data_IF_937780472436
#
_entry.id   IF_937780472436
#
_cell.length_a   1.000
_cell.length_b   1.000
_cell.length_c   1.000
_cell.angle_alpha   90.00
_cell.angle_beta   90.00
_cell.angle_gamma   90.00
#
_symmetry.space_group_name_H-M   'P 1'
#
loop_
_entity.id
_entity.type
_entity.pdbx_description
1 polymer ?
#
# COMPACT_ATOMS: atom_id res chain seq x y z
N UNK A 1 -25.97 -10.46 35.72
CA UNK A 1 -26.06 -9.29 35.39
C UNK A 1 -25.25 -7.96 36.05
N UNK A 2 -24.51 -7.79 36.09
CA UNK A 2 -23.44 -6.65 36.88
C UNK A 2 -23.61 -5.55 36.52
N UNK A 3 -24.35 -4.58 36.63
CA UNK A 3 -23.57 -3.01 36.15
C UNK A 3 -22.71 -2.14 37.01
N UNK A 4 -21.68 -1.27 36.37
CA UNK A 4 -20.61 -0.74 36.83
C UNK A 4 -21.04 0.55 36.97
N UNK A 5 -20.56 1.40 38.06
CA UNK A 5 -20.19 2.70 38.25
C UNK A 5 -20.73 3.88 38.88
N UNK A 6 -20.16 4.69 39.85
CA UNK A 6 -20.35 5.73 40.28
C UNK A 6 -19.08 6.59 40.95
N UNK A 7 -18.14 6.20 40.50
CA UNK A 7 -16.80 6.77 41.24
C UNK A 7 -16.76 8.45 40.64
N UNK A 8 -17.50 9.49 41.78
CA UNK A 8 -17.90 10.75 41.05
C UNK A 8 -16.57 11.45 41.51
N UNK A 9 -15.55 11.28 40.89
CA UNK A 9 -14.50 12.71 41.08
C UNK A 9 -15.31 13.93 41.66
N UNK A 10 -15.22 14.11 42.85
CA UNK A 10 -15.38 15.72 43.46
C UNK A 10 -13.76 15.98 43.40
N UNK A 11 -13.36 16.36 42.29
CA UNK A 11 -12.05 17.56 42.92
C UNK A 11 -12.60 18.61 42.68
N UNK A 12 -11.75 19.16 44.33
CA UNK A 12 -11.43 20.64 45.00
C UNK A 12 -12.30 21.74 44.25
N UNK A 13 -13.49 22.42 44.60
CA UNK A 13 -13.31 24.11 44.07
C UNK A 13 -12.59 24.59 45.29
N UNK A 14 -11.96 24.68 46.09
CA UNK A 14 -11.04 26.07 47.06
C UNK A 14 -10.89 27.08 45.81
N UNK A 15 -11.44 28.19 45.85
CA UNK A 15 -11.07 29.24 45.54
C UNK A 15 -10.57 30.06 46.55
N UNK A 16 -8.85 30.19 45.63
CA UNK A 16 -7.85 30.98 46.37
C UNK A 16 -8.46 32.77 45.92
N UNK A 17 -8.49 33.25 46.60
CA UNK A 17 -8.60 34.83 46.57
C UNK A 17 -6.64 35.48 46.24
N UNK A 18 -6.62 35.41 44.99
CA UNK A 18 -5.25 36.23 44.74
C UNK A 18 -5.56 37.77 45.05
N UNK A 19 -4.94 38.17 45.95
CA UNK A 19 -5.04 39.29 46.69
C UNK A 19 -4.90 40.25 45.37
N UNK A 20 -5.29 41.20 44.54
CA UNK A 20 -4.58 42.07 43.60
C UNK A 20 -3.62 42.86 44.67
N UNK A 21 -2.47 42.75 44.61
CA UNK A 21 -1.31 43.79 45.50
C UNK A 21 -1.21 44.71 43.85
N UNK A 22 -1.81 45.98 43.76
CA UNK A 22 -1.73 46.71 42.51
C UNK A 22 -0.26 46.89 42.74
N UNK A 23 0.62 47.05 41.30
CA UNK A 23 2.47 47.77 41.40
C UNK A 23 2.44 49.38 41.51
N UNK A 24 2.38 49.94 42.78
CA UNK A 24 2.38 51.36 42.86
C UNK A 24 3.32 51.26 43.75
N UNK A 25 4.95 50.53 43.50
CA UNK A 25 6.55 51.22 44.16
C UNK A 25 7.32 50.00 43.81
N UNK A 26 6.75 49.11 42.55
CA UNK A 26 8.53 48.19 42.33
C UNK A 26 9.41 48.78 41.01
N UNK A 27 10.56 48.98 41.13
CA UNK A 27 10.85 50.34 40.28
C UNK A 27 10.82 49.61 38.72
N UNK A 28 11.26 49.90 37.68
CA UNK A 28 11.34 49.55 36.57
C UNK A 28 11.95 48.40 36.10
N UNK A 29 13.17 48.99 36.89
CA UNK A 29 14.63 47.63 36.76
C UNK A 29 13.47 46.19 37.69
N UNK A 30 12.86 46.11 38.57
CA UNK A 30 12.25 45.07 39.44
C UNK A 30 11.26 44.66 38.10
N UNK A 31 10.63 45.55 37.70
CA UNK A 31 9.37 44.74 36.60
C UNK A 31 10.31 44.29 35.14
N UNK A 32 11.45 44.71 34.77
CA UNK A 32 12.09 44.00 33.52
C UNK A 32 12.68 42.77 34.53
N UNK A 33 13.32 42.98 35.01
CA UNK A 33 13.72 41.74 35.95
C UNK A 33 12.73 40.73 36.00
N UNK A 34 11.75 41.14 36.47
CA UNK A 34 10.27 40.21 36.52
C UNK A 34 10.18 39.19 35.08
N UNK A 35 9.76 40.52 34.15
CA UNK A 35 9.89 40.29 32.84
C UNK A 35 10.65 39.25 31.91
N UNK A 36 11.70 39.42 32.15
CA UNK A 36 12.86 38.61 31.51
C UNK A 36 12.87 37.25 32.29
N UNK A 37 12.17 37.13 33.40
CA UNK A 37 12.63 35.45 34.10
C UNK A 37 11.33 35.15 33.46
N UNK A 38 10.54 35.60 33.40
CA UNK A 38 8.83 34.99 33.18
C UNK A 38 9.13 34.68 31.17
N UNK A 39 9.64 35.59 30.92
CA UNK A 39 10.16 34.67 29.56
C UNK A 39 11.01 34.03 29.53
N UNK A 40 12.26 34.04 30.21
CA UNK A 40 12.91 32.92 30.40
C UNK A 40 12.45 31.48 30.73
N UNK A 41 11.03 31.70 31.82
CA UNK A 41 10.75 30.26 31.89
C UNK A 41 9.68 30.14 30.98
N UNK A 42 9.09 30.77 30.27
CA UNK A 42 7.90 30.29 29.20
C UNK A 42 8.97 29.52 27.49
N UNK A 43 10.08 30.25 27.87
CA UNK A 43 11.67 29.97 27.11
C UNK A 43 12.03 28.69 26.75
N UNK A 44 12.21 28.13 28.29
CA UNK A 44 12.84 27.00 28.53
C UNK A 44 11.70 26.14 28.97
N UNK A 45 10.21 26.05 29.02
CA UNK A 45 9.42 25.01 29.09
C UNK A 45 9.22 25.02 27.70
N UNK A 46 8.85 25.79 26.43
CA UNK A 46 8.78 25.47 25.23
C UNK A 46 10.13 24.63 24.61
N UNK A 47 11.26 25.13 25.16
CA UNK A 47 11.85 24.19 24.89
C UNK A 47 11.92 22.86 25.35
N UNK A 48 11.35 22.43 26.80
CA UNK A 48 11.40 21.10 26.87
C UNK A 48 10.17 20.17 26.23
N UNK A 49 9.24 21.39 25.48
CA UNK A 49 8.27 20.48 25.09
C UNK A 49 9.16 19.56 24.01
N UNK A 50 8.76 18.77 23.27
CA UNK A 50 9.39 17.88 22.21
C UNK A 50 9.51 18.60 20.93
N UNK A 51 11.46 18.87 20.91
CA UNK A 51 11.69 18.99 20.11
C UNK A 51 11.58 18.87 18.41
N UNK A 52 10.61 17.73 17.98
CA UNK A 52 10.08 17.55 16.80
C UNK A 52 8.84 18.46 16.63
N UNK A 53 8.01 18.85 17.81
CA UNK A 53 6.69 19.37 17.34
C UNK A 53 6.91 20.94 17.45
N UNK A 54 7.72 21.63 17.51
CA UNK A 54 8.37 22.87 17.75
C UNK A 54 9.34 23.43 16.78
N UNK A 55 8.42 25.11 16.18
CA UNK A 55 9.36 25.17 15.61
C UNK A 55 11.02 26.02 15.41
N UNK A 56 11.80 25.72 15.27
CA UNK A 56 12.84 26.12 16.30
C UNK A 56 13.48 27.51 15.53
N UNK A 57 13.39 27.98 14.41
CA UNK A 57 13.40 29.36 14.30
C UNK A 57 12.71 30.39 15.00
N UNK A 58 10.97 29.54 15.98
CA UNK A 58 10.45 30.81 16.49
C UNK A 58 11.17 30.27 18.10
N UNK A 59 11.89 29.92 18.54
CA UNK A 59 12.29 29.53 19.83
C UNK A 59 14.05 30.34 19.65
N UNK A 60 14.22 30.37 18.23
CA UNK A 60 15.91 31.02 17.95
C UNK A 60 15.48 32.69 18.33
N UNK A 61 14.61 33.00 17.50
CA UNK A 61 13.58 34.64 17.87
C UNK A 61 13.69 34.98 19.23
N UNK A 62 12.80 33.83 20.23
CA UNK A 62 12.77 34.15 21.34
C UNK A 62 13.93 34.17 22.03
N UNK A 63 14.69 33.46 22.21
CA UNK A 63 15.98 33.74 22.81
C UNK A 63 17.15 34.83 22.15
N UNK A 64 16.51 35.67 20.93
CA UNK A 64 17.35 36.66 20.61
C UNK A 64 16.78 37.57 21.34
N UNK A 65 15.54 37.65 21.57
CA UNK A 65 14.80 38.88 21.89
C UNK A 65 14.85 38.63 23.58
N UNK A 66 15.31 37.44 23.71
CA UNK A 66 15.94 37.61 25.39
C UNK A 66 17.19 37.91 25.85
N UNK A 67 18.41 37.72 25.02
CA UNK A 67 19.18 38.34 25.02
C UNK A 67 18.94 39.69 24.96
N UNK A 68 18.89 40.63 23.98
CA UNK A 68 18.38 41.62 24.02
C UNK A 68 17.69 42.54 24.46
N UNK A 69 16.81 41.78 25.68
CA UNK A 69 16.33 42.43 26.82
C UNK A 69 17.05 43.06 28.19
N UNK A 70 17.77 41.51 28.16
CA UNK A 70 19.10 41.45 28.92
C UNK A 70 20.23 42.32 28.86
N UNK A 71 20.38 42.36 27.77
CA UNK A 71 21.17 44.23 27.12
C UNK A 71 20.94 45.33 27.52
N UNK A 72 19.58 45.53 27.05
CA UNK A 72 18.62 46.56 27.21
C UNK A 72 19.00 46.65 28.70
N UNK A 73 18.64 46.05 29.28
CA UNK A 73 18.56 45.93 31.19
C UNK A 73 19.71 46.57 31.83
N UNK A 74 20.95 45.42 30.83
CA UNK A 74 22.25 45.92 31.65
C UNK A 74 22.58 47.46 31.42
N UNK A 75 21.81 47.94 30.01
CA UNK A 75 22.39 49.47 29.81
C UNK A 75 21.62 50.32 30.49
N UNK A 76 20.87 49.96 31.20
CA UNK A 76 19.69 51.15 32.06
C UNK A 76 18.61 51.49 31.61
N UNK A 77 18.06 50.48 30.64
CA UNK A 77 16.79 50.59 29.28
C UNK A 77 16.16 50.08 29.75
N UNK A 78 15.29 50.15 30.73
CA UNK A 78 14.72 49.14 31.88
C UNK A 78 12.85 48.91 30.84
N UNK A 79 12.59 50.07 30.02
CA UNK A 79 11.10 49.86 28.81
C UNK A 79 11.47 48.97 27.17
N UNK A 80 12.97 49.29 27.45
CA UNK A 80 12.98 48.23 26.69
C UNK A 80 13.18 46.96 26.88
N UNK A 81 13.66 46.66 27.53
CA UNK A 81 13.95 45.25 28.48
C UNK A 81 12.75 44.74 28.24
N UNK A 82 11.82 45.60 29.15
CA UNK A 82 10.41 44.94 29.30
C UNK A 82 9.35 44.44 27.57
N UNK A 83 9.74 45.46 26.79
CA UNK A 83 9.34 45.40 25.43
C UNK A 83 9.96 43.75 24.81
N UNK A 84 11.62 43.94 24.74
CA UNK A 84 12.12 42.79 24.61
C UNK A 84 11.89 41.21 25.10
N UNK A 85 11.64 41.36 26.62
CA UNK A 85 11.01 40.46 27.11
C UNK A 85 9.47 40.19 26.45
N UNK A 86 8.36 40.59 26.88
CA UNK A 86 7.13 40.43 25.67
C UNK A 86 7.22 39.85 24.42
N UNK A 87 8.11 40.66 23.90
CA UNK A 87 8.17 39.98 22.27
C UNK A 87 9.19 38.27 22.69
N UNK A 88 9.94 38.07 23.34
CA UNK A 88 10.51 36.59 23.62
C UNK A 88 8.96 35.98 24.50
N UNK A 89 8.71 36.41 24.90
CA UNK A 89 7.47 35.88 25.68
C UNK A 89 6.20 35.49 24.67
N UNK A 90 5.91 36.32 23.44
CA UNK A 90 5.06 36.13 22.62
C UNK A 90 5.10 35.10 21.39
N UNK A 91 6.73 35.26 21.18
CA UNK A 91 7.26 34.12 20.31
C UNK A 91 7.60 32.72 21.29
N UNK A 92 7.50 32.63 22.06
CA UNK A 92 7.62 31.57 23.18
C UNK A 92 6.15 31.09 23.43
N UNK A 93 4.92 31.69 23.14
CA UNK A 93 3.94 31.40 23.22
C UNK A 93 3.56 30.84 21.87
N UNK A 94 3.63 31.69 21.13
CA UNK A 94 3.51 31.08 19.58
C UNK A 94 4.07 29.32 19.50
N UNK A 95 5.42 29.17 20.29
CA UNK A 95 6.17 28.52 19.93
C UNK A 95 5.19 26.71 20.83
N UNK A 96 4.69 27.34 21.62
CA UNK A 96 4.16 26.56 22.85
C UNK A 96 2.65 26.23 21.64
N UNK A 97 1.96 26.96 21.58
CA UNK A 97 0.55 26.74 20.73
C UNK A 97 0.52 26.39 19.69
N UNK A 98 1.64 26.24 18.19
CA UNK A 98 2.13 25.72 17.58
C UNK A 98 2.47 24.08 17.58
N UNK A 99 3.35 23.80 18.83
CA UNK A 99 3.63 22.46 19.11
C UNK A 99 2.47 21.55 19.65
N UNK A 100 1.44 22.61 20.84
CA UNK A 100 0.02 21.85 20.98
C UNK A 100 -0.90 21.38 19.71
N UNK A 101 -1.28 22.17 18.85
CA UNK A 101 -2.01 22.45 17.27
C UNK A 101 -1.05 20.83 16.59
N UNK A 102 0.44 21.07 16.76
CA UNK A 102 0.90 19.50 15.77
C UNK A 102 0.89 18.28 16.57
N UNK A 103 0.84 18.55 18.00
CA UNK A 103 0.70 16.87 18.91
C UNK A 103 -1.21 16.57 18.59
N UNK A 104 -1.81 17.65 18.34
CA UNK A 104 -3.21 17.25 18.33
C UNK A 104 -3.55 16.80 16.79
N UNK A 105 -2.63 17.31 15.64
CA UNK A 105 -2.80 16.67 14.40
C UNK A 105 -2.09 15.16 14.42
N UNK A 106 -1.60 15.17 15.13
CA UNK A 106 -0.24 13.77 15.05
C UNK A 106 -0.97 12.74 15.48
N UNK A 107 -1.84 13.27 17.06
CA UNK A 107 -2.67 11.97 17.56
C UNK A 107 -3.77 11.75 16.92
N UNK A 108 -4.63 12.43 15.91
CA UNK A 108 -5.71 12.35 15.04
C UNK A 108 -4.87 11.41 13.94
N UNK A 109 -3.98 11.93 13.22
CA UNK A 109 -2.95 11.20 12.31
C UNK A 109 -3.07 9.45 12.39
N UNK A 110 -2.46 9.49 13.65
CA UNK A 110 -2.29 8.28 14.41
C UNK A 110 -3.39 7.33 14.56
N UNK A 111 -4.54 7.75 15.24
CA UNK A 111 -5.96 7.15 15.40
C UNK A 111 -6.19 6.57 13.99
N UNK A 112 -6.67 7.39 13.03
CA UNK A 112 -6.60 7.20 11.41
C UNK A 112 -5.96 5.76 11.04
N UNK A 113 -4.85 6.28 11.56
CA UNK A 113 -3.71 5.08 10.90
C UNK A 113 -3.84 3.75 11.96
N UNK A 114 -4.17 3.95 12.64
CA UNK A 114 -4.79 2.74 13.98
C UNK A 114 -6.13 2.11 13.30
N UNK A 115 -6.79 2.76 12.72
CA UNK A 115 -8.21 2.59 12.06
C UNK A 115 -8.13 1.45 11.07
N UNK A 116 -7.17 2.21 9.90
CA UNK A 116 -7.06 1.45 8.53
C UNK A 116 -6.63 0.82 8.88
N UNK A 117 -5.11 0.38 9.27
CA UNK A 117 -4.57 -1.15 9.67
C UNK A 117 -5.59 -2.14 10.10
N UNK A 118 -6.44 -1.73 10.90
CA UNK A 118 -7.30 -3.01 11.86
C UNK A 118 -8.31 -3.05 10.76
N UNK A 119 -9.07 -2.45 9.79
CA UNK A 119 -9.62 -2.70 8.84
C UNK A 119 -9.10 -3.50 7.83
N UNK A 120 -7.14 -3.04 8.01
CA UNK A 120 -6.75 -3.66 6.52
C UNK A 120 -6.47 -5.56 7.13
N UNK A 121 -6.35 -5.59 7.89
CA UNK A 121 -6.48 -6.77 9.15
C UNK A 121 -7.13 -7.63 8.79
N UNK A 122 -8.47 -6.86 9.13
CA UNK A 122 -10.53 -7.68 8.88
C UNK A 122 -10.39 -8.34 7.36
N UNK A 123 -9.96 -7.46 7.00
CA UNK A 123 -10.32 -7.97 5.44
C UNK A 123 -8.72 -9.11 4.91
N UNK A 124 -8.07 -9.00 5.22
CA UNK A 124 -6.97 -10.23 5.23
C UNK A 124 -7.27 -10.82 5.31
N UNK A 125 -7.83 -11.05 6.93
CA UNK A 125 -8.41 -12.36 7.54
C UNK A 125 -9.99 -12.95 7.36
N UNK A 126 -10.61 -11.81 6.00
CA UNK A 126 -11.96 -12.42 5.47
C UNK A 126 -11.43 -13.25 4.22
N UNK A 127 -10.48 -12.64 3.51
CA UNK A 127 -9.49 -13.21 2.39
C UNK A 127 -9.08 -14.85 2.78
N UNK A 128 -8.08 -14.78 3.79
CA UNK A 128 -7.73 -15.49 4.78
C UNK A 128 -9.09 -16.97 4.77
N UNK A 129 -9.85 -17.11 5.47
CA UNK A 129 -10.55 -17.58 5.39
C UNK A 129 -11.61 -18.25 4.29
N UNK A 130 -11.51 -17.06 3.45
CA UNK A 130 -12.56 -17.63 1.93
C UNK A 130 -11.42 -18.43 1.43
N UNK A 131 -10.36 -18.19 1.34
CA UNK A 131 -9.28 -18.79 0.40
C UNK A 131 -9.37 -20.82 1.46
N UNK A 132 -9.17 -20.67 2.70
CA UNK A 132 -9.45 -22.02 3.64
C UNK A 132 -10.76 -22.49 3.22
N UNK A 133 -11.64 -22.15 2.61
CA UNK A 133 -13.15 -22.35 2.27
C UNK A 133 -13.03 -23.23 0.72
N UNK A 134 -12.38 -22.22 -0.08
CA UNK A 134 -12.13 -22.70 -1.34
C UNK A 134 -11.14 -23.85 -1.48
N UNK A 135 -10.13 -24.08 -0.69
CA UNK A 135 -9.09 -25.21 -0.53
C UNK A 135 -10.19 -26.35 -0.11
N UNK A 136 -10.96 -26.18 1.03
CA UNK A 136 -11.72 -27.21 1.45
C UNK A 136 -12.49 -28.19 0.32
N UNK A 137 -13.11 -27.09 -0.29
CA UNK A 137 -14.36 -27.24 -1.75
C UNK A 137 -13.04 -28.32 -2.56
N UNK A 138 -12.03 -27.38 -3.00
CA UNK A 138 -11.56 -28.28 -4.20
C UNK A 138 -10.62 -29.67 -3.70
N UNK A 139 -10.44 -29.68 -2.48
CA UNK A 139 -10.10 -31.05 -1.53
C UNK A 139 -10.88 -31.97 -1.88
N UNK A 140 -12.44 -31.47 -1.72
CA UNK A 140 -13.41 -32.54 -1.96
C UNK A 140 -13.71 -32.66 -3.11
N UNK A 141 -13.90 -32.02 -4.45
CA UNK A 141 -13.98 -32.04 -5.26
C UNK A 141 -13.01 -33.27 -6.10
N UNK A 142 -11.52 -33.02 -6.02
CA UNK A 142 -10.47 -33.68 -6.40
C UNK A 142 -10.68 -35.35 -5.30
N UNK A 143 -11.36 -35.77 -4.21
CA UNK A 143 -11.47 -36.85 -3.75
C UNK A 143 -12.94 -37.59 -4.59
N UNK A 144 -13.95 -36.34 -5.08
CA UNK A 144 -15.24 -37.04 -5.54
C UNK A 144 -14.49 -37.75 -7.21
N UNK A 145 -13.33 -36.53 -7.87
CA UNK A 145 -12.96 -36.92 -9.21
C UNK A 145 -12.14 -38.81 -9.17
N UNK A 146 -11.35 -38.44 -8.03
CA UNK A 146 -10.84 -39.96 -7.67
C UNK A 146 -11.73 -41.10 -7.54
N UNK A 147 -12.27 -40.97 -6.91
CA UNK A 147 -13.77 -42.21 -6.95
C UNK A 147 -14.38 -42.51 -7.76
N UNK A 148 -14.77 -41.33 -9.18
CA UNK A 148 -15.53 -41.58 -10.04
C UNK A 148 -14.37 -42.38 -11.22
N UNK A 149 -12.83 -42.35 -11.11
CA UNK A 149 -12.10 -43.11 -12.21
C UNK A 149 -11.53 -44.47 -11.32
N UNK A 150 -12.21 -45.02 -10.01
CA UNK A 150 -11.93 -46.31 -9.39
C UNK A 150 -13.10 -46.83 -9.93
N UNK A 151 -14.59 -46.60 -10.41
CA UNK A 151 -15.77 -47.15 -10.83
C UNK A 151 -15.07 -47.07 -12.06
N UNK A 152 -14.49 -46.80 -12.82
CA UNK A 152 -14.64 -46.88 -14.69
C UNK A 152 -14.58 -48.83 -14.66
N UNK A 153 -15.25 -49.19 -15.49
CA UNK A 153 -15.34 -50.32 -15.97
C UNK A 153 -13.76 -50.97 -17.00
N UNK A 154 -13.51 -52.27 -16.96
CA UNK A 154 -12.30 -52.75 -17.94
C UNK A 154 -12.29 -52.12 -19.06
N UNK A 155 -11.44 -51.56 -19.84
CA UNK A 155 -11.27 -51.48 -21.03
C UNK A 155 -11.66 -52.45 -21.81
N UNK A 156 -12.67 -52.74 -22.71
CA UNK A 156 -13.09 -53.60 -23.86
C UNK A 156 -11.66 -53.48 -24.43
N UNK A 157 -11.32 -54.49 -25.17
CA UNK A 157 -10.04 -54.41 -25.96
C UNK A 157 -11.09 -54.45 -27.14
N UNK A 158 -10.11 -53.47 -28.22
CA UNK A 158 -10.80 -53.06 -29.83
C UNK A 158 -9.56 -53.39 -29.88
N UNK A 159 -9.66 -54.78 -30.91
CA UNK A 159 -8.57 -54.81 -31.70
C UNK A 159 -8.38 -54.65 -32.82
N UNK A 160 -7.70 -53.01 -33.54
CA UNK A 160 -7.44 -52.43 -34.73
C UNK A 160 -6.53 -53.41 -35.67
N UNK A 161 -7.27 -54.08 -36.90
CA UNK A 161 -6.11 -54.68 -37.93
C UNK A 161 -6.12 -53.98 -38.98
N UNK A 162 -4.90 -53.19 -39.74
CA UNK A 162 -5.14 -52.56 -40.64
C UNK A 162 -4.06 -53.13 -41.72
N UNK A 163 -5.09 -53.67 -42.74
CA UNK A 163 -4.43 -54.21 -43.89
C UNK A 163 -4.06 -52.98 -45.08
N UNK A 164 -3.14 -53.19 -45.25
CA UNK A 164 -2.49 -52.24 -46.69
C UNK A 164 -2.25 -53.13 -48.05
N UNK A 165 -3.24 -53.01 -48.85
CA UNK A 165 -3.43 -53.88 -50.53
C UNK A 165 -2.68 -53.07 -51.69
N UNK A 166 -1.23 -52.80 -52.03
CA UNK A 166 -0.70 -52.28 -53.17
C UNK A 166 -1.15 -52.75 -54.41
N UNK A 167 -1.95 -52.02 -54.66
CA UNK A 167 -2.01 -52.83 -56.70
C UNK A 167 -1.02 -52.15 -57.69
N UNK A 168 -0.36 -52.97 -58.55
CA UNK A 168 0.20 -51.99 -59.18
C UNK A 168 -0.87 -51.59 -60.74
N UNK A 169 -0.97 -50.97 -60.86
CA UNK A 169 -1.42 -50.21 -61.97
C UNK A 169 -0.86 -50.33 -63.78
N UNK A 170 -1.04 -51.42 -64.52
CA UNK A 170 -0.12 -51.49 -65.71
C UNK A 170 -0.25 -50.00 -66.77
N UNK A 171 0.90 -49.69 -67.41
CA UNK A 171 0.85 -48.58 -68.38
C UNK A 171 -0.52 -48.75 -69.55
N UNK A 172 -0.81 -47.87 -69.73
CA UNK A 172 -1.59 -47.66 -70.79
C UNK A 172 -0.86 -46.40 -72.06
N UNK A 173 -0.74 -47.21 -72.79
CA UNK A 173 -0.19 -46.21 -74.10
C UNK A 173 -1.10 -45.10 -74.37
N UNK A 174 -0.53 -44.10 -74.56
CA UNK A 174 -1.20 -43.04 -75.68
C UNK A 174 -0.82 -42.73 -77.13
N UNK A 175 -1.60 -43.12 -78.17
CA UNK A 175 -1.20 -42.85 -80.06
C UNK A 175 -1.30 -41.08 -79.45
N UNK A 176 -0.40 -40.32 -80.48
CA UNK A 176 -0.26 -39.19 -80.42
C UNK A 176 -0.95 -38.49 -82.29
N UNK A 177 -1.65 -38.36 -81.90
CA UNK A 177 -2.31 -37.51 -83.65
C UNK A 177 -1.31 -36.29 -83.94
N UNK A 178 -0.90 -36.32 -85.10
CA UNK A 178 0.00 -35.19 -85.62
C UNK A 178 -0.73 -34.12 -86.41
N UNK A 179 -0.68 -33.21 -86.49
CA UNK A 179 -0.89 -31.58 -87.52
C UNK A 179 0.42 -31.36 -88.57
N UNK A 180 -0.11 -31.36 -89.55
CA UNK A 180 0.69 -30.97 -90.67
C UNK A 180 1.24 -29.34 -90.29
N UNK A 181 2.55 -29.22 -90.86
CA UNK A 181 2.89 -28.75 -91.38
C UNK A 181 4.70 -28.18 -90.96
N UNK A 182 5.84 -27.50 -92.49
CA UNK A 182 6.71 -28.45 -92.46
C UNK A 182 7.82 -27.72 -91.51
N UNK A 183 8.69 -27.85 -90.75
CA UNK A 183 9.89 -27.24 -89.64
C UNK A 183 10.57 -28.57 -89.62
N UNK A 184 11.99 -29.05 -89.79
CA UNK A 184 12.86 -29.68 -89.57
C UNK A 184 12.83 -29.52 -87.98
N UNK A 185 12.54 -30.30 -87.04
CA UNK A 185 12.73 -30.58 -86.19
C UNK A 185 12.63 -31.87 -85.24
N UNK A 186 14.19 -32.72 -84.84
CA UNK A 186 13.97 -33.96 -84.16
C UNK A 186 12.85 -33.86 -83.00
N UNK A 187 12.13 -35.45 -83.03
CA UNK A 187 10.99 -35.85 -82.35
C UNK A 187 11.73 -36.23 -81.30
N UNK A 188 11.68 -36.09 -79.73
CA UNK A 188 12.35 -36.52 -78.14
C UNK A 188 11.01 -36.99 -77.91
N UNK A 189 10.96 -39.02 -77.80
CA UNK A 189 9.40 -39.16 -77.24
C UNK A 189 9.96 -39.35 -75.37
N UNK A 190 9.35 -38.77 -74.29
CA UNK A 190 9.89 -39.23 -73.07
C UNK A 190 8.20 -40.24 -72.62
N UNK A 191 9.17 -41.14 -71.93
CA UNK A 191 8.08 -42.05 -71.36
C UNK A 191 7.00 -41.34 -70.17
N UNK A 192 5.61 -41.30 -70.00
CA UNK A 192 4.79 -40.90 -69.05
C UNK A 192 5.18 -41.92 -67.67
N UNK A 193 5.17 -41.49 -66.63
CA UNK A 193 5.23 -41.73 -65.18
C UNK A 193 3.84 -42.30 -65.20
N UNK A 194 4.22 -43.49 -64.06
CA UNK A 194 3.25 -44.18 -63.31
C UNK A 194 2.38 -43.84 -62.12
N UNK A 195 0.85 -43.53 -62.59
CA UNK A 195 0.58 -43.43 -60.94
C UNK A 195 0.08 -44.20 -59.84
N UNK A 196 0.09 -44.15 -58.95
CA UNK A 196 -0.18 -45.40 -58.15
C UNK A 196 -1.27 -44.83 -56.75
N UNK A 197 -1.95 -45.84 -57.11
CA UNK A 197 -3.10 -45.14 -56.02
C UNK A 197 -3.24 -46.00 -55.03
N UNK A 198 -3.68 -45.46 -54.17
CA UNK A 198 -3.45 -46.77 -52.30
C UNK A 198 -4.41 -46.25 -51.80
N UNK A 199 -5.53 -47.75 -51.58
CA UNK A 199 -6.50 -48.06 -51.07
C UNK A 199 -6.51 -48.25 -49.82
N UNK A 200 -6.76 -47.38 -48.59
CA UNK A 200 -6.27 -47.88 -47.29
C UNK A 200 -8.24 -48.22 -46.81
N UNK A 201 -8.45 -49.60 -46.08
CA UNK A 201 -9.60 -49.59 -45.44
C UNK A 201 -9.33 -50.02 -44.17
N UNK A 202 -10.09 -49.53 -43.55
CA UNK A 202 -10.09 -49.80 -41.89
C UNK A 202 -11.24 -50.70 -41.59
N UNK A 203 -10.84 -51.88 -40.71
CA UNK A 203 -12.04 -52.49 -40.03
C UNK A 203 -11.86 -52.70 -38.49
N UNK A 204 -13.25 -52.25 -37.80
CA UNK A 204 -13.48 -52.21 -36.56
C UNK A 204 -13.98 -53.24 -36.06
N UNK A 205 -13.72 -54.47 -35.32
CA UNK A 205 -14.51 -55.04 -34.80
C UNK A 205 -14.27 -55.03 -33.42
N UNK A 206 -15.60 -55.11 -32.85
CA UNK A 206 -15.79 -55.15 -31.32
C UNK A 206 -15.51 -56.31 -31.02
N UNK A 207 -15.10 -57.00 -29.98
CA UNK A 207 -15.60 -58.07 -29.47
C UNK A 207 -16.23 -58.18 -27.99
N UNK A 208 -17.27 -58.35 -27.79
CA UNK A 208 -17.75 -58.47 -26.42
C UNK A 208 -17.81 -59.87 -25.72
#
# INVERSE_FOLDING_TARGET
MRKPGNTLRALMAASALFLVASPALAGDEERALAAIAQAKGKIDAAGKLKATDTSPAVIAKAQASLRLAQEELKSGHEQKAIQAAIEAQQFADTAIGESQQNAAVSAEVQAATVANAQQDAAAANARATSAEQAAASAAADAQAARAAQAATPAPTTATVTTETVKTTAAPVTRKAVAPKRKVVRRSTSTPARAAVTEKTTTTVTTQN
#
